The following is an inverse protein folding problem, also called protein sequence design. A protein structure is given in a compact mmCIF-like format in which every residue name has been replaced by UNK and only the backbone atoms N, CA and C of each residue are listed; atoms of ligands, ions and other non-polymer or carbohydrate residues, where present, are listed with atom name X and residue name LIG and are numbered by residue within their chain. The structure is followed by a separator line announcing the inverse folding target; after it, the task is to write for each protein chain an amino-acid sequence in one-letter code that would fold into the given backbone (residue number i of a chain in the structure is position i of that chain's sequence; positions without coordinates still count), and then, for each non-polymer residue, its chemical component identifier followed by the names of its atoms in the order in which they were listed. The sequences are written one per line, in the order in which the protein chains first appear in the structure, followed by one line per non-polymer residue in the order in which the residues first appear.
data_IF_478215342577
#
_entry.id   IF_478215342577
#
_cell.length_a   1.000
_cell.length_b   1.000
_cell.length_c   1.000
_cell.angle_alpha   90.00
_cell.angle_beta   90.00
_cell.angle_gamma   90.00
#
_symmetry.space_group_name_H-M   'P 1'
#
loop_
_entity.id
_entity.type
_entity.pdbx_description
1 polymer ?
#
# COMPACT_ATOMS: atom_id res chain seq x y z
N UNK A 1 1.36 6.21 -10.23
CA UNK A 1 1.10 6.51 -8.56
C UNK A 1 -0.81 6.24 -8.65
N UNK A 2 -1.24 7.26 -9.21
CA UNK A 2 -2.95 7.91 -9.30
C UNK A 2 -3.67 6.37 -9.87
N UNK A 3 -3.35 6.39 -11.12
CA UNK A 3 -3.60 4.96 -11.99
C UNK A 3 -4.05 4.13 -11.52
N UNK A 4 -2.60 3.92 -10.47
CA UNK A 4 -2.82 2.14 -9.42
C UNK A 4 -3.61 2.63 -8.69
N UNK A 5 -3.53 3.41 -7.64
CA UNK A 5 -4.52 4.27 -6.41
C UNK A 5 -5.79 3.99 -6.76
N UNK A 6 -6.35 4.51 -7.77
CA UNK A 6 -7.94 4.08 -8.51
C UNK A 6 -8.09 2.48 -8.53
N UNK A 7 -7.31 1.96 -8.84
CA UNK A 7 -7.69 0.50 -8.97
C UNK A 7 -7.33 0.01 -8.06
N UNK A 8 -6.51 0.25 -7.21
CA UNK A 8 -6.93 -0.18 -5.50
C UNK A 8 -8.00 0.09 -4.38
N UNK A 9 -8.93 1.22 -4.72
CA UNK A 9 -10.14 1.44 -4.34
C UNK A 9 -11.11 0.36 -4.79
N UNK A 10 -11.82 -0.30 -3.67
CA UNK A 10 -13.00 -0.71 -3.97
C UNK A 10 -14.19 0.37 -3.01
N UNK A 11 -15.75 -0.08 -3.01
CA UNK A 11 -16.39 0.09 -2.22
C UNK A 11 -16.18 -0.23 -0.77
N UNK A 12 -16.82 0.13 0.13
CA UNK A 12 -16.50 -0.36 1.54
C UNK A 12 -16.52 -1.56 1.95
N UNK A 13 -15.55 -2.38 2.05
CA UNK A 13 -15.82 -3.94 2.72
C UNK A 13 -14.99 -4.61 3.51
N UNK A 14 -14.95 -5.26 4.07
CA UNK A 14 -14.35 -5.98 5.27
C UNK A 14 -13.51 -7.20 4.75
N UNK A 15 -13.08 -6.96 3.82
CA UNK A 15 -12.00 -8.21 2.94
C UNK A 15 -10.72 -8.21 3.32
N UNK A 16 -10.12 -9.34 3.44
CA UNK A 16 -8.11 -9.45 3.60
C UNK A 16 -7.77 -9.70 2.24
N UNK A 17 -6.64 -9.63 2.33
CA UNK A 17 -5.89 -10.95 0.98
C UNK A 17 -5.98 -11.81 1.48
N UNK A 18 -5.99 -13.09 0.31
CA UNK A 18 -6.71 -14.29 0.20
C UNK A 18 -5.33 -15.02 -0.68
N UNK A 19 -5.70 -15.98 -0.78
CA UNK A 19 -4.55 -17.35 -1.52
C UNK A 19 -3.08 -16.86 -1.41
N UNK A 20 -2.19 -16.49 -2.02
CA UNK A 20 -0.81 -16.84 -2.46
C UNK A 20 -0.45 -15.11 -1.81
N UNK A 21 -1.35 -13.87 -2.22
CA UNK A 21 -1.22 -12.98 -1.61
C UNK A 21 -0.91 -12.61 -0.06
N UNK A 22 -2.17 -13.49 0.54
CA UNK A 22 -1.71 -13.63 1.93
C UNK A 22 -0.68 -14.36 2.56
N UNK A 23 -0.67 -15.89 1.91
CA UNK A 23 0.58 -16.52 2.17
C UNK A 23 2.22 -15.83 1.77
N UNK A 24 2.23 -14.73 0.72
CA UNK A 24 3.43 -13.96 0.54
C UNK A 24 3.51 -13.26 2.36
N UNK A 25 2.00 -12.46 2.64
CA UNK A 25 2.37 -11.25 3.54
C UNK A 25 2.62 -11.85 5.12
N UNK A 26 1.93 -13.21 5.40
CA UNK A 26 2.27 -13.73 6.44
C UNK A 26 4.18 -14.72 6.00
N UNK A 27 4.56 -14.62 5.12
CA UNK A 27 6.16 -14.98 5.03
C UNK A 27 6.72 -13.87 5.50
N UNK A 28 6.92 -12.78 4.61
CA UNK A 28 7.29 -11.57 4.84
C UNK A 28 7.22 -10.63 5.56
N UNK A 29 5.66 -10.45 6.32
CA UNK A 29 5.83 -9.81 7.77
C UNK A 29 5.45 -10.35 8.79
N UNK A 30 5.45 -11.83 8.56
CA UNK A 30 4.88 -12.22 10.15
C UNK A 30 3.32 -12.82 10.25
N UNK A 31 2.43 -11.59 9.89
CA UNK A 31 1.31 -11.59 9.96
C UNK A 31 0.67 -10.71 9.26
N UNK A 32 -1.27 -10.53 8.59
CA UNK A 32 -1.45 -9.30 8.09
C UNK A 32 -1.66 -8.41 9.12
N UNK A 33 -1.87 -8.68 10.53
CA UNK A 33 -1.88 -7.50 11.32
C UNK A 33 -0.37 -6.73 11.24
N UNK A 34 0.96 -7.62 11.17
CA UNK A 34 2.05 -7.03 11.72
C UNK A 34 2.82 -6.37 9.95
N UNK A 35 1.75 -6.57 8.95
CA UNK A 35 1.96 -6.11 7.55
C UNK A 35 1.15 -5.09 7.71
N UNK A 36 -0.05 -4.72 8.40
CA UNK A 36 -0.85 -3.49 8.49
C UNK A 36 -0.11 -2.13 9.60
N UNK A 37 0.68 -2.70 10.64
CA UNK A 37 0.83 -1.59 11.46
C UNK A 37 2.22 -1.26 10.80
N UNK A 38 3.13 -2.20 10.03
CA UNK A 38 4.09 -1.47 9.17
C UNK A 38 3.48 -0.69 8.14
N UNK A 39 2.79 -1.07 7.55
CA UNK A 39 2.67 0.26 6.36
C UNK A 39 1.91 1.20 7.14
N UNK A 40 1.55 1.18 7.77
CA UNK A 40 0.75 1.84 8.56
C UNK A 40 1.59 3.38 9.21
N UNK A 41 2.82 2.59 10.09
CA UNK A 41 3.93 3.45 10.22
C UNK A 41 5.04 4.30 9.36
N UNK A 42 4.65 3.45 7.74
CA UNK A 42 5.37 3.81 6.78
C UNK A 42 4.95 5.08 6.37
N UNK A 43 3.51 4.86 6.35
CA UNK A 43 2.47 6.07 5.96
C UNK A 43 2.70 7.81 6.73
N UNK A 44 2.22 6.98 8.05
CA UNK A 44 2.08 7.98 8.94
C UNK A 44 3.95 8.32 9.14
N UNK A 45 4.93 8.04 8.64
CA UNK A 45 6.19 8.53 9.12
C UNK A 45 6.98 9.38 7.47
N UNK A 46 5.83 9.67 6.70
CA UNK A 46 6.58 10.73 5.46
C UNK A 46 6.44 11.96 6.41
N UNK A 47 7.38 12.53 5.96
CA UNK A 47 7.48 13.87 5.81
C UNK A 47 7.70 15.35 4.55
N UNK A 48 6.40 16.01 4.70
CA UNK A 48 5.86 16.19 3.64
C UNK A 48 4.81 15.51 2.37
N UNK A 49 5.18 15.52 1.16
CA UNK A 49 3.82 15.06 0.20
C UNK A 49 4.74 13.27 0.20
N UNK A 50 4.05 12.50 -0.36
CA UNK A 50 4.09 11.28 -0.47
C UNK A 50 3.34 10.03 -1.03
N UNK A 51 3.91 8.75 -0.46
CA UNK A 51 3.27 7.66 -0.90
C UNK A 51 3.67 6.65 0.33
N UNK A 52 2.83 6.07 0.75
CA UNK A 52 3.25 4.14 1.23
C UNK A 52 2.94 3.09 0.52
N UNK A 53 3.43 2.49 0.17
CA UNK A 53 2.99 1.51 -0.75
C UNK A 53 3.92 -0.20 -0.75
N UNK A 54 3.12 -1.26 -0.41
CA UNK A 54 3.28 -2.59 -1.05
C UNK A 54 4.34 -2.77 -2.50
N UNK A 55 4.96 -3.35 -2.39
CA UNK A 55 5.74 -3.89 -3.69
C UNK A 55 6.05 -5.17 -3.92
N UNK A 56 6.72 -5.60 -4.87
CA UNK A 56 7.19 -6.71 -5.28
C UNK A 56 8.75 -6.32 -5.19
N UNK A 57 9.39 -6.71 -4.75
CA UNK A 57 11.20 -6.94 -5.26
C UNK A 57 11.71 -8.02 -6.38
N UNK A 58 11.60 -7.57 -7.45
CA UNK A 58 11.85 -8.80 -8.43
C UNK A 58 13.45 -9.47 -8.09
N UNK A 59 14.23 -8.50 -7.60
CA UNK A 59 15.74 -9.34 -7.26
C UNK A 59 15.69 -10.07 -6.43
N UNK A 60 15.00 -9.81 -5.36
CA UNK A 60 14.65 -10.36 -3.58
C UNK A 60 13.72 -11.54 -3.71
N UNK A 61 13.12 -11.33 -4.59
CA UNK A 61 11.71 -12.53 -4.99
C UNK A 61 10.98 -12.34 -3.38
N UNK A 62 10.85 -11.14 -3.13
CA UNK A 62 9.82 -10.82 -1.25
C UNK A 62 9.20 -9.47 -1.85
N UNK A 63 8.18 -9.45 -0.66
CA UNK A 63 7.06 -8.44 -0.46
C UNK A 63 8.19 -7.01 0.41
N UNK A 64 8.36 -6.06 0.24
CA UNK A 64 8.40 -5.05 0.87
C UNK A 64 7.54 -3.83 0.91
N UNK A 65 7.48 -3.39 2.11
CA UNK A 65 7.00 -1.93 2.03
C UNK A 65 8.00 -0.35 1.93
N UNK A 66 7.78 0.77 0.54
CA UNK A 66 8.43 1.64 0.45
C UNK A 66 7.91 2.97 0.86
N UNK A 67 8.56 3.88 1.34
CA UNK A 67 8.44 5.37 1.73
C UNK A 67 8.20 5.64 -0.20
N UNK A 68 7.39 6.40 -0.75
CA UNK A 68 8.18 7.29 -1.59
C UNK A 68 7.71 8.83 -1.42
N UNK A 69 8.87 9.83 -1.79
CA UNK A 69 8.61 10.75 -1.28
C UNK A 69 8.22 11.83 -2.85
N UNK A 70 7.38 12.92 -2.90
CA UNK A 70 6.57 13.28 -3.81
C UNK A 70 5.38 12.50 -4.53
N UNK A 71 6.54 12.00 -5.56
CA UNK A 71 6.08 11.32 -7.11
C UNK A 71 6.73 10.36 -7.45
N UNK A 72 8.48 10.43 -6.98
CA UNK A 72 9.18 10.18 -7.57
C UNK A 72 10.29 9.34 -6.88
N UNK A 73 10.95 10.04 -5.87
CA UNK A 73 12.11 10.03 -4.60
C UNK A 73 12.01 8.95 -4.49
N UNK A 74 12.97 8.46 -3.46
CA UNK A 74 13.19 7.46 -2.82
C UNK A 74 12.67 5.84 -3.22
N UNK A 75 12.71 5.68 -4.84
CA UNK A 75 12.64 4.49 -5.38
C UNK A 75 13.26 3.67 -6.08
N UNK A 76 12.91 2.36 -5.76
CA UNK A 76 14.16 1.17 -5.42
C UNK A 76 14.25 0.41 -7.33
N UNK A 77 14.82 0.93 -8.05
CA UNK A 77 14.44 0.18 -9.15
C UNK A 77 14.59 -1.78 -8.99
N UNK A 78 13.76 -2.02 -9.98
CA UNK A 78 12.64 -3.13 -10.09
C UNK A 78 12.20 -4.01 -8.78
N UNK A 79 11.65 -2.64 -8.27
CA UNK A 79 10.33 -2.86 -7.32
C UNK A 79 9.05 -2.89 -8.15
N UNK A 80 7.87 -3.86 -7.68
CA UNK A 80 6.70 -3.63 -8.80
C UNK A 80 5.60 -3.23 -7.80
N UNK A 81 5.12 -1.97 -7.95
CA UNK A 81 3.88 -1.38 -6.79
C UNK A 81 2.71 -2.46 -6.79
N UNK A 82 2.04 -2.50 -6.02
CA UNK A 82 0.92 -4.23 -5.76
C UNK A 82 0.12 -3.34 -5.50
N UNK A 83 -0.15 -2.69 -4.09
CA UNK A 83 -0.76 -1.43 -3.23
C UNK A 83 -0.19 -0.08 -2.72
N UNK A 84 -1.00 0.90 -3.06
CA UNK A 84 -0.55 2.47 -2.92
C UNK A 84 -1.64 3.15 -2.21
N UNK A 85 -0.88 3.86 -1.05
CA UNK A 85 -1.80 5.00 -0.70
C UNK A 85 -1.11 6.38 -0.15
N UNK A 86 -2.16 6.95 -1.32
CA UNK A 86 -1.72 8.66 -1.20
C UNK A 86 -1.86 9.11 0.12
N UNK A 87 -0.66 10.31 0.35
CA UNK A 87 -0.40 10.74 1.88
C UNK A 87 -0.31 11.90 1.73
N UNK A 88 -0.43 12.48 0.35
CA UNK A 88 -0.66 13.89 -0.42
C UNK A 88 -1.63 15.04 0.57
N UNK A 89 -1.59 15.94 1.14
CA UNK A 89 -2.04 16.40 1.97
C UNK A 89 -4.05 16.73 1.14
N UNK A 90 -3.89 16.63 0.13
CA UNK A 90 -5.00 16.66 -0.86
C UNK A 90 -5.74 15.51 -1.03
N UNK A 91 -5.29 14.51 -0.72
CA UNK A 91 -6.02 13.25 -0.72
C UNK A 91 -6.77 13.25 0.61
N UNK A 92 -6.73 13.64 1.50
CA UNK A 92 -7.55 13.81 2.75
C UNK A 92 -7.93 14.68 3.22
N UNK A 93 -7.42 15.86 3.05
CA UNK A 93 -7.58 17.33 3.58
C UNK A 93 -9.10 17.84 3.84
N UNK A 94 -10.05 17.48 3.09
CA UNK A 94 -11.56 17.91 3.41
C UNK A 94 -12.27 17.31 3.79
N UNK A 95 -11.78 15.60 3.94
CA UNK A 95 -12.52 14.44 5.59
C UNK A 95 -11.70 14.75 6.50
N UNK A 96 -10.59 14.44 6.48
CA UNK A 96 -9.78 14.25 7.87
C UNK A 96 -8.88 15.70 8.44
N UNK A 97 -8.82 16.59 7.41
CA UNK A 97 -8.12 17.84 8.10
C UNK A 97 -6.63 17.46 8.31
N UNK A 98 -6.21 17.70 9.36
CA UNK A 98 -4.64 17.61 10.14
C UNK A 98 -4.70 15.80 10.79
N UNK A 99 -5.50 15.52 10.37
CA UNK A 99 -5.74 14.25 11.11
C UNK A 99 -5.63 13.05 10.36
N UNK A 100 -4.42 12.92 9.73
CA UNK A 100 -4.45 11.97 8.13
C UNK A 100 -4.14 10.08 9.24
N UNK A 101 -4.05 10.04 10.53
CA UNK A 101 -4.30 8.57 11.53
C UNK A 101 -5.55 7.96 10.92
N UNK A 102 -6.61 8.96 10.72
CA UNK A 102 -7.99 8.31 10.74
C UNK A 102 -8.77 8.17 9.52
N UNK A 103 -7.72 8.76 8.44
CA UNK A 103 -7.78 8.63 7.09
C UNK A 103 -6.86 7.59 6.57
N UNK A 104 -5.80 7.07 6.90
CA UNK A 104 -5.31 6.13 7.08
C UNK A 104 -5.90 5.06 7.58
N UNK A 105 -6.53 5.18 8.85
CA UNK A 105 -7.13 3.85 9.05
C UNK A 105 -8.53 3.67 8.21
N UNK A 106 -9.17 4.53 7.57
CA UNK A 106 -10.48 4.58 6.38
C UNK A 106 -9.98 3.91 5.57
N UNK A 107 -9.01 4.04 5.03
CA UNK A 107 -8.47 3.19 3.79
C UNK A 107 -8.32 2.00 4.10
N UNK A 108 -8.17 1.30 4.76
CA UNK A 108 -8.32 -0.19 4.89
C UNK A 108 -9.89 -0.54 4.80
N UNK A 109 -10.58 0.01 5.02
CA UNK A 109 -11.84 -0.78 5.02
C UNK A 109 -12.66 -0.51 2.93
N UNK A 110 -11.10 0.21 2.58
CA UNK A 110 -11.81 0.21 0.69
C UNK A 110 -10.89 -0.19 0.29
N UNK A 111 -10.11 -1.35 0.57
CA UNK A 111 -9.02 -1.60 -0.37
C UNK A 111 -9.49 -2.59 -1.57
N UNK A 112 -8.87 -2.55 -2.47
CA UNK A 112 -9.44 -3.66 -3.60
C UNK A 112 -8.31 -4.68 -3.84
N UNK A 113 -8.32 -5.94 -2.65
CA UNK A 113 -7.91 -7.07 -2.63
C UNK A 113 -7.35 -7.51 -4.08
N UNK A 114 -8.57 -7.55 -4.57
CA UNK A 114 -8.43 -8.76 -6.07
C UNK A 114 -7.19 -7.44 -7.60
N UNK A 115 -7.81 -6.59 -7.33
CA UNK A 115 -6.48 -5.81 -8.08
C UNK A 115 -5.03 -5.84 -7.64
N UNK A 116 -5.14 -6.18 -5.91
CA UNK A 116 -3.88 -6.07 -5.35
C UNK A 116 -3.15 -7.80 -5.75
N UNK A 117 -3.92 -8.60 -5.49
CA UNK A 117 -3.56 -9.69 -6.21
C UNK A 117 -3.58 -9.95 -7.61
N UNK A 118 -3.85 -9.15 -8.26
CA UNK A 118 -3.53 -9.83 -9.44
C UNK A 118 -2.52 -8.98 -10.25
N UNK A 119 -2.16 -7.73 -9.35
CA UNK A 119 -1.28 -7.33 -9.71
C UNK A 119 0.38 -8.27 -9.33
N UNK A 120 -0.47 -8.76 -8.36
CA UNK A 120 0.84 -9.75 -7.65
C UNK A 120 1.26 -10.64 -8.49
N UNK A 121 0.19 -11.58 -8.83
CA UNK A 121 0.30 -12.28 -9.81
C UNK A 121 1.78 -12.19 -10.89
N UNK A 122 0.81 -11.05 -11.48
CA UNK A 122 1.66 -10.85 -12.93
C UNK A 122 2.88 -10.19 -12.55
N UNK A 123 3.28 -9.36 -11.21
CA UNK A 123 4.75 -9.27 -10.86
C UNK A 123 5.80 -10.28 -10.53
N UNK A 124 5.51 -11.79 -10.92
CA UNK A 124 6.16 -12.96 -10.11
C UNK A 124 6.13 -13.70 -11.18
N UNK A 125 4.79 -13.71 -12.84
CA UNK A 125 5.51 -13.90 -14.01
C UNK A 125 6.54 -13.84 -14.55
#
# INVERSE_FOLDING_TARGET
NHSIFWNNLAPANSDRPSGELAAAINEFFGSFEAFQAHFNASAMGIQGSGWSFLAWDSLGKRLIIEQLYDQQGNIVAGSVPLLMLDMWEHAFYLDYVNVKGDYVKAFWNIINWADVEARFAAARA
#
